data_IF_306131519102
#
_entry.id   IF_306131519102
#
_cell.length_a   1.000
_cell.length_b   1.000
_cell.length_c   1.000
_cell.angle_alpha   90.00
_cell.angle_beta   90.00
_cell.angle_gamma   90.00
#
_symmetry.space_group_name_H-M   'P 1'
#
loop_
_entity.id
_entity.type
_entity.pdbx_description
1 polymer ?
#
# COMPACT_ATOMS: atom_id res chain seq x y z
N UNK A 1 -46.40 11.81 -6.86
CA UNK A 1 -45.55 12.52 -7.15
C UNK A 1 -44.39 12.12 -6.31
N UNK A 2 -43.57 11.55 -7.31
CA UNK A 2 -42.02 11.22 -6.48
C UNK A 2 -41.30 12.48 -5.72
N UNK A 3 -40.87 13.05 -4.68
CA UNK A 3 -40.77 13.47 -4.20
C UNK A 3 -39.45 13.86 -4.67
N UNK A 4 -39.10 15.22 -5.00
CA UNK A 4 -37.81 15.78 -5.42
C UNK A 4 -36.42 15.38 -5.33
N UNK A 5 -36.39 15.24 -3.59
CA UNK A 5 -35.57 14.83 -2.51
C UNK A 5 -35.19 13.46 -2.72
N UNK A 6 -35.93 12.50 -3.09
CA UNK A 6 -35.44 11.20 -3.23
C UNK A 6 -34.68 11.00 -4.66
N UNK A 7 -34.43 11.99 -5.49
CA UNK A 7 -33.59 11.99 -6.90
C UNK A 7 -32.65 11.63 -6.61
N UNK A 8 -31.62 10.76 -6.71
CA UNK A 8 -29.68 10.45 -6.53
C UNK A 8 -29.23 10.22 -8.09
N UNK A 9 -28.11 11.03 -8.08
CA UNK A 9 -27.41 10.65 -9.01
C UNK A 9 -26.40 9.87 -8.25
N UNK A 10 -24.96 9.06 -8.94
CA UNK A 10 -24.25 8.28 -8.50
C UNK A 10 -22.59 8.64 -8.97
N UNK A 11 -21.70 8.47 -8.56
CA UNK A 11 -20.06 8.26 -9.09
C UNK A 11 -19.49 7.49 -8.40
N UNK A 12 -19.18 6.53 -9.94
CA UNK A 12 -18.08 5.31 -9.80
C UNK A 12 -16.55 5.57 -9.65
N UNK A 13 -15.64 5.03 -8.58
CA UNK A 13 -14.68 5.37 -8.89
C UNK A 13 -13.83 3.66 -9.54
N UNK A 14 -13.04 3.49 -10.55
CA UNK A 14 -12.83 2.49 -11.50
C UNK A 14 -11.12 2.54 -10.79
N UNK A 15 -10.78 1.59 -10.25
CA UNK A 15 -9.66 1.00 -10.00
C UNK A 15 -8.42 1.31 -11.05
N UNK A 16 -9.11 1.47 -12.63
CA UNK A 16 -8.25 1.99 -13.43
C UNK A 16 -9.27 3.25 -14.35
N UNK A 17 -8.76 4.18 -14.56
CA UNK A 17 -9.75 5.28 -15.47
C UNK A 17 -10.34 6.42 -14.55
N UNK A 18 -10.79 7.21 -15.41
CA UNK A 18 -11.69 8.42 -14.58
C UNK A 18 -13.10 7.55 -13.90
N UNK A 19 -13.65 8.49 -13.33
CA UNK A 19 -14.96 8.42 -12.47
C UNK A 19 -15.95 8.48 -13.66
N UNK A 20 -16.83 7.55 -13.51
CA UNK A 20 -18.07 7.18 -13.96
C UNK A 20 -19.48 7.53 -13.48
N UNK A 21 -20.58 8.67 -13.86
CA UNK A 21 -20.80 9.62 -13.44
C UNK A 21 -22.69 8.71 -14.06
N UNK A 22 -23.59 8.53 -13.18
CA UNK A 22 -24.70 8.39 -13.28
C UNK A 22 -25.66 9.19 -12.87
N UNK A 23 -25.88 10.12 -13.56
CA UNK A 23 -26.98 11.31 -13.90
C UNK A 23 -28.47 11.03 -13.05
N UNK A 24 -29.11 9.79 -12.87
CA UNK A 24 -30.06 9.33 -12.03
C UNK A 24 -30.13 7.66 -11.64
N UNK A 25 -30.25 7.87 -10.64
CA UNK A 25 -30.60 5.97 -10.27
C UNK A 25 -31.72 5.85 -9.15
N UNK A 26 -32.95 6.68 -9.79
CA UNK A 26 -34.22 6.29 -9.04
C UNK A 26 -34.51 4.87 -8.99
N UNK A 27 -33.72 3.69 -9.03
CA UNK A 27 -34.36 2.33 -9.42
C UNK A 27 -34.06 1.90 -7.43
N UNK A 28 -33.11 2.47 -7.00
CA UNK A 28 -33.08 2.39 -5.60
C UNK A 28 -31.44 2.22 -5.29
N UNK A 29 -31.03 2.32 -4.48
CA UNK A 29 -29.81 2.70 -4.05
C UNK A 29 -29.03 1.06 -3.72
N UNK A 30 -30.12 -0.04 -3.09
CA UNK A 30 -29.53 -1.29 -3.17
C UNK A 30 -29.51 -1.97 -4.64
N UNK A 31 -31.05 -1.66 -5.39
CA UNK A 31 -30.58 -2.32 -6.59
C UNK A 31 -29.38 -1.53 -7.55
N UNK A 32 -29.11 -0.53 -7.23
CA UNK A 32 -27.91 0.28 -7.63
C UNK A 32 -26.37 -0.33 -7.60
N UNK A 33 -26.68 -0.69 -6.19
CA UNK A 33 -25.44 -1.58 -5.61
C UNK A 33 -24.98 -2.59 -6.19
N UNK A 34 -26.29 -3.80 -6.37
CA UNK A 34 -26.43 -4.98 -7.05
C UNK A 34 -25.61 -4.65 -8.45
N UNK A 35 -26.53 -3.78 -9.08
CA UNK A 35 -25.66 -3.35 -10.87
C UNK A 35 -24.51 -3.09 -10.54
N UNK A 36 -24.11 -1.96 -9.69
CA UNK A 36 -22.52 -1.74 -9.77
C UNK A 36 -22.06 -3.04 -9.33
N UNK A 37 -22.07 -3.87 -8.52
CA UNK A 37 -21.22 -5.57 -8.26
C UNK A 37 -21.24 -6.33 -9.55
N UNK A 38 -22.38 -6.24 -10.13
CA UNK A 38 -22.53 -6.93 -11.09
C UNK A 38 -21.59 -7.11 -12.48
N UNK A 39 -22.08 -5.10 -12.60
CA UNK A 39 -21.09 -4.61 -13.95
C UNK A 39 -20.10 -4.52 -13.87
N UNK A 40 -19.25 -3.67 -12.64
CA UNK A 40 -17.73 -3.20 -12.63
C UNK A 40 -17.23 -4.74 -11.62
N UNK A 41 -17.90 -5.46 -11.37
CA UNK A 41 -17.05 -6.72 -10.49
C UNK A 41 -15.88 -6.20 -9.39
N UNK A 42 -15.18 -6.94 -9.63
CA UNK A 42 -14.01 -5.88 -8.39
C UNK A 42 -13.03 -5.04 -8.98
N UNK A 43 -13.60 -4.28 -10.02
CA UNK A 43 -12.97 -2.93 -10.63
C UNK A 43 -13.63 -1.59 -10.35
N UNK A 44 -13.92 -2.10 -9.76
CA UNK A 44 -14.64 -0.48 -8.83
C UNK A 44 -14.13 -0.56 -7.33
N UNK A 45 -13.64 0.48 -6.96
CA UNK A 45 -12.87 1.36 -5.33
C UNK A 45 -14.15 1.71 -4.28
N UNK A 46 -14.75 2.56 -4.96
CA UNK A 46 -16.36 2.81 -4.20
C UNK A 46 -16.63 3.85 -5.13
N UNK A 47 -18.11 3.60 -4.64
CA UNK A 47 -19.34 4.84 -5.45
C UNK A 47 -19.77 5.34 -4.31
N UNK A 48 -20.23 6.91 -5.10
CA UNK A 48 -20.86 7.92 -4.29
C UNK A 48 -22.87 8.20 -4.56
N UNK A 49 -23.57 8.24 -3.35
CA UNK A 49 -24.76 8.50 -3.88
C UNK A 49 -24.80 10.02 -3.40
N UNK A 50 -25.50 11.16 -4.13
CA UNK A 50 -25.46 12.51 -3.67
C UNK A 50 -27.10 12.83 -4.14
N UNK A 51 -27.94 13.34 -3.63
CA UNK A 51 -29.05 14.29 -4.08
C UNK A 51 -28.90 14.81 -5.12
N UNK A 52 -29.57 14.55 -6.13
CA UNK A 52 -29.40 16.18 -7.40
C UNK A 52 -30.08 17.00 -7.01
N UNK A 53 -31.21 17.48 -6.26
CA UNK A 53 -31.45 18.77 -5.88
C UNK A 53 -30.23 19.21 -4.89
N UNK A 54 -29.93 18.71 -4.05
CA UNK A 54 -29.21 19.02 -2.79
C UNK A 54 -27.43 18.92 -2.79
N UNK A 55 -27.31 18.30 -3.71
CA UNK A 55 -25.67 17.38 -3.69
C UNK A 55 -24.75 17.08 -2.99
N UNK A 56 -26.05 16.95 -1.84
CA UNK A 56 -25.45 16.46 -0.43
C UNK A 56 -25.29 15.01 -0.78
N UNK A 57 -24.36 14.77 -0.30
CA UNK A 57 -23.56 13.16 -0.46
C UNK A 57 -24.76 11.86 0.59
N UNK A 58 -25.12 11.55 0.17
CA UNK A 58 -26.13 10.16 1.03
C UNK A 58 -25.62 9.23 1.37
N UNK A 59 -24.42 8.47 0.85
CA UNK A 59 -23.47 7.51 1.46
C UNK A 59 -22.38 7.45 -0.04
N UNK A 60 -21.51 6.64 1.19
CA UNK A 60 -20.40 6.18 -0.30
C UNK A 60 -19.88 4.88 0.80
N UNK A 61 -19.74 4.07 -0.59
CA UNK A 61 -20.36 2.36 -0.44
C UNK A 61 -18.71 1.88 -1.36
N UNK A 62 -18.38 1.16 -0.50
CA UNK A 62 -16.54 0.73 -0.90
C UNK A 62 -17.06 -1.13 -1.13
N UNK A 63 -16.32 -1.37 -2.60
CA UNK A 63 -16.00 -2.75 -3.14
C UNK A 63 -15.21 -3.62 -1.98
N UNK A 64 -15.28 -4.69 -1.63
CA UNK A 64 -14.74 -5.75 -0.96
C UNK A 64 -13.55 -5.66 -1.98
N UNK A 65 -12.43 -5.48 -1.44
CA UNK A 65 -10.45 -5.82 -1.69
C UNK A 65 -9.35 -6.40 -0.92
N UNK A 66 -9.18 -7.38 -1.43
CA UNK A 66 -7.95 -7.88 -1.57
C UNK A 66 -6.62 -7.20 -0.87
N UNK A 67 -6.21 -6.93 0.12
CA UNK A 67 -4.91 -6.39 0.63
C UNK A 67 -4.03 -6.97 0.17
N UNK A 68 -3.54 -6.91 -1.15
CA UNK A 68 -2.27 -7.49 -1.24
C UNK A 68 -0.97 -6.68 -1.29
N UNK A 69 0.20 -7.16 -0.08
CA UNK A 69 1.18 -6.63 -0.11
C UNK A 69 2.48 -7.07 -0.52
N UNK A 70 3.03 -6.28 -1.54
CA UNK A 70 3.92 -6.28 -1.90
C UNK A 70 5.31 -7.01 -0.65
N UNK A 71 6.03 -7.93 -0.58
CA UNK A 71 7.08 -7.56 0.61
C UNK A 71 8.03 -8.39 0.26
N UNK A 72 9.37 -8.26 0.78
CA UNK A 72 10.73 -9.25 0.60
C UNK A 72 11.25 -9.77 2.30
N UNK A 73 11.01 -11.28 1.77
CA UNK A 73 11.52 -11.91 3.26
C UNK A 73 13.48 -11.81 2.64
N UNK A 74 13.64 -11.64 3.93
CA UNK A 74 15.69 -11.54 4.52
C UNK A 74 16.01 -12.34 5.23
N UNK A 75 16.94 -12.95 4.73
CA UNK A 75 18.06 -13.88 6.23
C UNK A 75 18.52 -13.00 6.35
N UNK A 76 19.24 -12.25 7.00
CA UNK A 76 20.21 -11.53 7.85
C UNK A 76 20.28 -11.73 8.93
N UNK A 77 21.18 -11.67 10.23
CA UNK A 77 21.49 -11.12 11.58
C UNK A 77 20.99 -10.11 11.68
N UNK A 78 20.01 -10.31 12.88
CA UNK A 78 19.25 -9.30 13.40
C UNK A 78 19.30 -9.34 14.77
N UNK A 79 18.81 -8.14 15.50
CA UNK A 79 18.99 -8.22 16.86
C UNK A 79 17.83 -6.89 17.07
N UNK A 80 16.92 -7.41 18.41
CA UNK A 80 16.12 -6.57 18.85
C UNK A 80 16.46 -5.41 19.59
N UNK A 81 15.87 -4.02 18.91
CA UNK A 81 15.86 -2.36 19.54
C UNK A 81 15.97 -2.76 20.94
N UNK A 82 16.42 -1.84 21.41
CA UNK A 82 16.34 -2.20 23.29
C UNK A 82 15.14 -1.57 23.99
N UNK A 83 14.16 -0.71 23.26
CA UNK A 83 12.84 -0.70 23.03
C UNK A 83 11.61 -1.22 22.82
N UNK A 84 12.32 -2.87 22.18
CA UNK A 84 10.86 -3.57 21.51
C UNK A 84 10.44 -3.26 20.80
N UNK A 85 10.39 -2.06 20.02
CA UNK A 85 9.77 -1.55 18.80
C UNK A 85 10.38 -1.91 17.11
N UNK A 86 11.35 -2.65 16.89
CA UNK A 86 11.74 -2.95 15.89
C UNK A 86 13.35 -3.83 15.91
N UNK A 87 13.78 -4.25 15.01
CA UNK A 87 14.73 -4.80 14.84
C UNK A 87 16.17 -3.90 13.71
N UNK A 88 17.45 -4.14 14.49
CA UNK A 88 18.50 -3.72 13.37
C UNK A 88 18.58 -4.74 12.60
N UNK A 89 18.70 -5.04 11.04
CA UNK A 89 19.61 -6.01 10.72
C UNK A 89 20.56 -5.18 10.35
N UNK A 90 21.59 -6.14 10.04
CA UNK A 90 22.85 -5.71 9.56
C UNK A 90 23.51 -6.11 7.81
N UNK A 91 23.10 -5.26 7.46
CA UNK A 91 23.01 -5.35 5.53
C UNK A 91 24.29 -5.14 5.14
N UNK A 92 25.13 -5.65 4.33
CA UNK A 92 26.47 -5.37 3.96
C UNK A 92 26.08 -4.80 2.40
N UNK A 93 27.27 -3.74 2.56
CA UNK A 93 27.04 -3.21 0.97
C UNK A 93 28.65 -2.99 0.94
N UNK A 94 28.98 -3.35 -0.84
CA UNK A 94 29.78 -3.29 -1.45
C UNK A 94 30.48 -2.22 -2.13
N UNK A 95 31.88 -2.19 -1.65
CA UNK A 95 32.67 -0.58 -2.61
C UNK A 95 33.94 -1.53 -3.12
N UNK A 96 33.66 -1.65 -4.04
CA UNK A 96 35.20 -2.30 -4.52
C UNK A 96 35.17 -4.22 -3.78
N UNK A 97 36.22 -4.16 -4.03
CA UNK A 97 36.54 -5.44 -3.57
C UNK A 97 36.34 -5.54 -1.34
N UNK A 98 35.62 -4.30 -0.88
CA UNK A 98 35.56 -4.07 0.50
C UNK A 98 34.00 -4.24 0.67
N UNK A 99 33.60 -4.99 1.92
CA UNK A 99 32.11 -5.34 2.71
C UNK A 99 31.90 -4.17 3.47
N UNK A 100 30.70 -3.38 3.70
CA UNK A 100 30.56 -2.14 4.86
C UNK A 100 29.37 -2.77 5.46
N UNK A 101 29.45 -3.16 6.53
CA UNK A 101 28.22 -3.23 7.35
C UNK A 101 27.66 -2.66 7.67
N UNK A 102 25.82 -2.19 7.50
CA UNK A 102 25.22 -1.05 8.31
C UNK A 102 24.09 -1.91 9.02
N UNK A 103 23.55 -0.95 9.89
CA UNK A 103 22.89 -1.49 10.72
C UNK A 103 21.37 -0.95 10.33
N UNK A 104 20.75 -1.29 9.68
CA UNK A 104 19.04 -0.51 9.10
C UNK A 104 18.19 -1.04 10.39
N UNK A 105 17.24 0.26 11.02
CA UNK A 105 16.22 -0.12 11.81
C UNK A 105 14.90 -0.31 10.88
N UNK A 106 13.88 -1.76 10.91
CA UNK A 106 13.13 -1.75 10.79
C UNK A 106 12.11 -2.13 11.86
N UNK A 107 10.91 -1.18 11.63
CA UNK A 107 10.30 -1.31 13.25
C UNK A 107 9.01 -1.71 13.07
N UNK A 108 8.86 -2.29 13.86
CA UNK A 108 7.50 -3.47 13.85
C UNK A 108 6.19 -3.04 13.01
N UNK A 109 5.88 -1.71 13.09
CA UNK A 109 4.81 -1.63 12.04
C UNK A 109 4.96 -1.67 10.61
N UNK A 110 6.19 -1.66 10.03
CA UNK A 110 6.45 -2.06 9.14
C UNK A 110 6.88 -3.85 8.28
N UNK A 111 7.40 -4.74 9.37
CA UNK A 111 7.41 -6.02 9.41
C UNK A 111 6.07 -6.57 9.50
N UNK A 112 5.84 -7.85 8.36
CA UNK A 112 5.21 -8.21 8.28
C UNK A 112 4.64 -9.49 8.76
N UNK A 113 6.46 -10.14 9.01
CA UNK A 113 6.29 -11.17 9.89
C UNK A 113 7.87 -11.56 10.47
N UNK A 114 8.45 -11.78 11.77
CA UNK A 114 9.61 -11.91 11.93
C UNK A 114 9.47 -13.50 12.58
N UNK A 115 10.65 -13.96 12.49
CA UNK A 115 11.11 -15.60 12.47
C UNK A 115 12.64 -15.51 12.82
N UNK A 116 13.11 -16.61 13.63
CA UNK A 116 14.63 -16.39 13.71
C UNK A 116 15.55 -16.16 12.88
N UNK A 117 15.45 -16.70 12.05
CA UNK A 117 16.35 -16.56 10.72
C UNK A 117 15.87 -15.66 9.55
N UNK A 118 14.78 -15.08 9.56
CA UNK A 118 14.32 -14.02 8.53
C UNK A 118 13.38 -12.84 8.53
N UNK A 119 13.61 -11.82 8.12
CA UNK A 119 12.04 -10.70 8.37
C UNK A 119 11.65 -10.44 7.10
N UNK A 120 10.47 -10.45 7.07
CA UNK A 120 9.48 -10.03 6.09
C UNK A 120 9.28 -8.57 6.25
N UNK A 121 9.46 -7.79 5.34
CA UNK A 121 8.92 -6.08 5.12
C UNK A 121 8.21 -6.46 3.94
N UNK A 122 8.00 -4.80 3.82
CA UNK A 122 7.08 -4.47 2.90
C UNK A 122 8.19 -3.69 1.61
N UNK A 123 8.29 -4.59 0.25
CA UNK A 123 9.25 -4.01 -0.66
C UNK A 123 9.57 -2.83 -0.82
N UNK A 124 8.75 -1.87 -0.39
CA UNK A 124 8.74 -0.67 -1.01
C UNK A 124 9.58 0.34 0.03
N UNK A 125 9.59 -0.07 1.27
CA UNK A 125 10.26 -0.11 2.72
C UNK A 125 11.65 -0.52 2.57
N UNK A 126 11.78 -1.56 2.52
CA UNK A 126 13.05 -2.23 2.06
C UNK A 126 14.12 -1.43 1.41
N UNK A 127 13.49 -0.96 0.24
CA UNK A 127 14.22 -0.66 -1.22
C UNK A 127 14.69 0.94 -1.14
N UNK A 128 13.49 1.38 -0.53
CA UNK A 128 13.65 2.73 0.29
C UNK A 128 14.72 3.26 1.39
N UNK A 129 14.84 1.78 2.46
CA UNK A 129 15.73 1.62 3.57
C UNK A 129 17.41 1.57 2.63
N UNK A 130 17.29 0.61 1.61
CA UNK A 130 18.87 0.43 0.62
C UNK A 130 19.31 1.45 0.06
N UNK A 131 18.14 2.43 -0.57
CA UNK A 131 18.69 3.79 -1.33
C UNK A 131 19.29 4.63 -0.57
N UNK A 132 18.01 4.73 0.94
CA UNK A 132 18.89 5.98 1.64
C UNK A 132 20.12 5.73 2.51
N UNK A 133 20.57 4.40 2.75
CA UNK A 133 21.45 3.89 3.52
C UNK A 133 22.92 4.31 2.15
N UNK A 134 23.09 3.50 1.13
CA UNK A 134 23.95 3.99 -0.33
C UNK A 134 24.42 5.16 -0.24
N UNK A 135 23.02 6.42 -0.42
CA UNK A 135 22.74 7.85 -0.09
C UNK A 135 24.16 8.18 1.24
N UNK A 136 23.47 7.66 1.80
CA UNK A 136 23.93 8.27 3.38
C UNK A 136 25.73 7.68 3.50
N UNK A 137 25.95 6.51 3.08
CA UNK A 137 27.31 6.00 2.49
C UNK A 137 28.44 6.87 1.82
N UNK A 138 27.50 6.79 0.65
CA UNK A 138 28.15 8.32 -0.59
C UNK A 138 28.59 9.29 0.39
N UNK A 139 27.83 10.28 1.08
CA UNK A 139 27.99 11.40 1.94
C UNK A 139 29.09 11.49 2.67
N UNK A 140 28.64 10.37 3.64
CA UNK A 140 30.02 10.24 4.50
C UNK A 140 31.53 9.93 3.59
N UNK A 141 31.65 9.12 2.80
CA UNK A 141 32.76 8.74 2.00
C UNK A 141 33.11 10.20 1.48
N UNK A 142 32.30 11.02 0.51
CA UNK A 142 32.62 12.21 0.42
C UNK A 142 33.16 13.89 1.10
N UNK A 143 32.38 13.16 2.31
CA UNK A 143 32.64 14.19 3.41
C UNK A 143 34.46 13.81 4.09
N UNK A 144 34.95 12.87 3.57
CA UNK A 144 36.14 11.98 4.09
C UNK A 144 37.39 12.31 3.01
N UNK A 145 36.59 13.21 1.90
CA UNK A 145 37.74 13.43 0.74
C UNK A 145 37.28 12.26 0.16
N UNK A 146 36.95 11.39 -0.48
CA UNK A 146 36.92 10.34 -1.78
C UNK A 146 35.87 10.54 -2.43
N UNK A 147 36.25 10.40 -3.85
CA UNK A 147 35.60 10.71 -4.97
C UNK A 147 34.60 9.40 -5.24
N UNK A 148 33.38 9.35 -5.69
CA UNK A 148 32.90 8.23 -5.42
C UNK A 148 31.97 8.34 -7.01
N UNK A 149 31.83 7.77 -7.79
CA UNK A 149 30.96 7.17 -8.79
C UNK A 149 29.81 6.41 -8.56
N UNK A 150 28.97 7.00 -9.51
CA UNK A 150 27.04 6.58 -9.76
C UNK A 150 27.50 4.80 -9.54
N UNK A 151 26.87 4.17 -8.69
CA UNK A 151 26.80 2.78 -8.70
C UNK A 151 28.08 2.09 -7.95
N UNK A 152 29.26 2.61 -7.60
CA UNK A 152 30.13 1.95 -6.82
C UNK A 152 29.86 1.16 -5.46
N UNK A 153 28.81 2.03 -4.86
CA UNK A 153 28.48 1.44 -3.59
C UNK A 153 27.02 0.92 -3.72
N UNK A 154 26.78 -0.53 -3.48
CA UNK A 154 25.56 -1.53 -4.25
C UNK A 154 25.72 -2.42 -2.75
N UNK A 155 24.47 -2.93 -2.57
CA UNK A 155 23.85 -3.41 -1.72
C UNK A 155 24.73 -5.22 -2.33
N UNK A 156 25.71 -6.10 -1.13
CA UNK A 156 26.41 -6.89 -1.54
C UNK A 156 25.47 -8.05 -1.96
N UNK A 157 25.69 -9.40 -2.53
CA UNK A 157 24.95 -10.37 -2.75
C UNK A 157 24.31 -11.09 -1.41
N UNK A 158 22.90 -11.16 -1.14
CA UNK A 158 22.35 -11.46 0.18
C UNK A 158 20.89 -11.88 -0.28
N UNK A 159 20.50 -13.22 0.83
CA UNK A 159 19.15 -14.01 0.26
C UNK A 159 18.20 -13.05 0.64
N UNK A 160 17.17 -13.03 -0.71
CA UNK A 160 16.33 -12.30 -0.58
C UNK A 160 15.15 -13.35 -1.66
N UNK A 161 13.62 -13.30 -1.16
CA UNK A 161 13.20 -13.87 -1.68
C UNK A 161 11.53 -12.69 -1.49
N UNK A 162 11.28 -12.91 -3.19
CA UNK A 162 9.97 -11.27 -3.51
C UNK A 162 8.79 -12.27 -2.71
N UNK A 163 7.89 -12.09 -2.13
CA UNK A 163 6.67 -11.99 -1.30
C UNK A 163 5.82 -11.28 -1.68
N UNK A 164 4.14 -12.24 -2.32
CA UNK A 164 2.71 -11.30 -2.49
C UNK A 164 2.01 -11.85 -1.63
N UNK A 165 2.10 -11.04 -0.45
CA UNK A 165 0.73 -11.82 0.82
C UNK A 165 -0.36 -11.04 0.76
N UNK A 166 -1.58 -11.58 0.79
CA UNK A 166 -2.25 -11.45 0.68
C UNK A 166 -3.36 -11.28 2.30
N UNK A 167 -3.21 -9.55 2.91
CA UNK A 167 -3.95 -9.41 4.45
C UNK A 167 -5.02 -9.67 4.52
N UNK A 168 -5.71 -10.14 3.98
CA UNK A 168 -7.68 -10.52 3.89
C UNK A 168 -8.05 -9.36 3.13
N UNK A 169 -9.46 -9.62 2.87
CA UNK A 169 -10.65 -8.95 2.24
C UNK A 169 -10.83 -7.70 3.21
N UNK A 170 -10.80 -5.85 2.93
CA UNK A 170 -11.55 -5.60 3.14
C UNK A 170 -12.96 -5.58 2.97
N UNK A 171 -14.02 -5.71 4.12
CA UNK A 171 -15.24 -6.12 3.81
C UNK A 171 -16.12 -4.59 3.20
N UNK A 172 -16.45 -4.82 1.93
CA UNK A 172 -17.00 -3.74 1.85
C UNK A 172 -18.19 -3.45 2.02
N UNK A 173 -18.81 -2.04 1.41
CA UNK A 173 -20.01 -1.22 2.30
C UNK A 173 -21.04 -1.56 1.86
N UNK A 174 -22.38 -2.42 2.33
CA UNK A 174 -23.80 -2.06 1.38
C UNK A 174 -24.45 -0.81 1.70
N UNK A 175 -25.47 0.02 1.12
CA UNK A 175 -26.63 0.37 1.54
C UNK A 175 -27.70 -0.15 2.31
N UNK A 176 -27.30 0.04 3.50
CA UNK A 176 -28.74 -0.01 4.34
C UNK A 176 -30.31 -0.06 4.03
N UNK A 177 -30.16 0.95 3.67
CA UNK A 177 -31.76 2.13 3.74
C UNK A 177 -31.47 1.80 2.27
N UNK A 178 -32.71 1.40 1.37
CA UNK A 178 -33.28 1.93 -0.28
C UNK A 178 -34.22 2.77 0.01
N UNK A 179 -33.86 3.93 -0.17
CA UNK A 179 -34.73 4.67 -1.09
C UNK A 179 -35.36 4.63 -1.58
N UNK A 180 -36.69 4.81 -2.10
CA UNK A 180 -37.33 5.02 -3.35
C UNK A 180 -37.10 5.83 -4.24
#
# INVERSE_FOLDING_TARGET
MANKNFRYEAVIKLASGPAVQYHNINTGLKKFHVFVKTTYKDQWIFWKARRIATKEIVGTFTNDTDIQIKAVRVYLPKQRNNGNSGFFMRVPFSRYNAIINRNLFFSDKVIVEAAEDYLVINELIFNKAINNAITELTAYFAEKGHKIANGEIAISEIQIEKLLISKGKNKGTEPMIDYP
#
